data_IF_670408373932
#
_entry.id   IF_670408373932
#
_cell.length_a   1.000
_cell.length_b   1.000
_cell.length_c   1.000
_cell.angle_alpha   90.00
_cell.angle_beta   90.00
_cell.angle_gamma   90.00
#
_symmetry.space_group_name_H-M   'P 1'
#
loop_
_entity.id
_entity.type
_entity.pdbx_description
1 polymer ?
#
# COMPACT_ATOMS: atom_id res chain seq x y z
N UNK A 1 -51.45 35.92 29.74
CA UNK A 1 -50.86 35.94 28.28
C UNK A 1 -49.48 35.47 27.56
N UNK A 2 -48.48 36.06 28.59
CA UNK A 2 -47.58 35.71 28.26
C UNK A 2 -46.58 34.11 28.59
N UNK A 3 -47.40 33.51 29.48
CA UNK A 3 -46.89 32.00 29.41
C UNK A 3 -46.37 31.26 28.34
N UNK A 4 -48.41 31.23 27.49
CA UNK A 4 -48.36 30.17 26.25
C UNK A 4 -47.25 30.66 25.67
N UNK A 5 -47.41 31.83 25.60
CA UNK A 5 -46.13 33.01 24.52
C UNK A 5 -44.76 32.03 24.21
N UNK A 6 -44.39 32.03 25.39
CA UNK A 6 -42.84 31.29 25.62
C UNK A 6 -42.80 29.88 25.55
N UNK A 7 -43.72 29.31 26.08
CA UNK A 7 -43.97 27.95 26.18
C UNK A 7 -43.55 27.33 24.61
N UNK A 8 -44.91 28.22 23.77
CA UNK A 8 -44.92 28.20 22.14
C UNK A 8 -43.41 28.12 21.83
N UNK A 9 -43.03 29.61 21.49
CA UNK A 9 -41.51 29.60 21.44
C UNK A 9 -40.72 28.72 21.73
N UNK A 10 -40.20 28.15 22.80
CA UNK A 10 -39.32 26.88 23.17
C UNK A 10 -40.17 26.10 22.60
N UNK A 11 -41.19 25.43 22.19
CA UNK A 11 -41.17 24.37 21.01
C UNK A 11 -41.42 24.66 19.83
N UNK A 12 -41.08 25.70 19.73
CA UNK A 12 -41.24 26.01 17.97
C UNK A 12 -39.26 26.25 17.64
N UNK A 13 -38.81 26.23 18.64
CA UNK A 13 -37.19 26.59 18.77
C UNK A 13 -36.80 24.70 18.82
N UNK A 14 -36.82 24.55 19.66
CA UNK A 14 -36.42 22.88 19.36
C UNK A 14 -37.10 22.06 18.51
N UNK A 15 -38.11 22.02 17.67
CA UNK A 15 -38.64 21.71 16.08
C UNK A 15 -37.80 22.09 15.45
N UNK A 16 -37.40 23.45 14.90
CA UNK A 16 -36.94 24.14 14.11
C UNK A 16 -35.55 23.83 14.25
N UNK A 17 -34.59 23.35 15.52
CA UNK A 17 -33.10 23.00 15.65
C UNK A 17 -33.23 21.42 15.33
N UNK A 18 -34.39 20.68 15.75
CA UNK A 18 -33.60 18.94 15.08
C UNK A 18 -34.03 19.08 13.86
N UNK A 19 -34.72 19.81 13.00
CA UNK A 19 -34.95 19.84 11.85
C UNK A 19 -33.75 20.41 11.21
N UNK A 20 -33.23 21.40 11.32
CA UNK A 20 -31.76 22.45 10.99
C UNK A 20 -30.37 20.94 11.15
N UNK A 21 -30.40 20.43 12.40
CA UNK A 21 -29.71 19.02 12.22
C UNK A 21 -29.76 17.89 11.53
N UNK A 22 -31.00 17.29 11.26
CA UNK A 22 -31.56 17.08 10.53
C UNK A 22 -31.15 17.33 9.12
N UNK A 23 -31.36 18.40 8.56
CA UNK A 23 -31.35 18.67 7.01
C UNK A 23 -29.58 18.72 7.14
N UNK A 24 -28.85 19.52 7.94
CA UNK A 24 -27.21 19.44 8.08
C UNK A 24 -26.75 17.65 7.69
N UNK A 25 -26.91 17.19 8.63
CA UNK A 25 -26.81 15.92 8.15
C UNK A 25 -26.99 15.03 7.35
N UNK A 26 -28.11 15.35 6.42
CA UNK A 26 -28.58 14.77 5.31
C UNK A 26 -27.48 15.61 3.99
N UNK A 27 -27.03 16.86 4.32
CA UNK A 27 -26.70 17.70 3.34
C UNK A 27 -24.85 16.88 3.46
N UNK A 28 -24.66 16.32 4.12
CA UNK A 28 -23.19 16.23 4.73
C UNK A 28 -23.35 14.73 4.10
N UNK A 29 -24.18 13.80 3.61
CA UNK A 29 -24.27 12.18 3.12
C UNK A 29 -23.00 11.81 1.90
N UNK A 30 -23.50 12.87 1.02
CA UNK A 30 -22.25 12.75 -0.04
C UNK A 30 -21.05 12.76 0.27
N UNK A 31 -20.39 14.02 1.10
CA UNK A 31 -19.51 14.29 1.52
C UNK A 31 -18.64 12.90 2.52
N UNK A 32 -19.56 12.43 3.46
CA UNK A 32 -19.24 11.07 4.19
C UNK A 32 -19.15 9.62 3.44
N UNK A 33 -19.96 9.20 2.45
CA UNK A 33 -19.96 8.88 1.37
C UNK A 33 -18.57 8.38 0.95
N UNK A 34 -17.74 9.71 0.16
CA UNK A 34 -16.74 9.21 -0.40
C UNK A 34 -15.95 9.50 0.26
N UNK A 35 -15.92 9.75 1.32
CA UNK A 35 -14.45 9.76 2.42
C UNK A 35 -14.78 8.29 2.59
N UNK A 36 -15.81 7.24 2.98
CA UNK A 36 -15.96 6.09 3.47
C UNK A 36 -15.26 4.98 2.18
N UNK A 37 -15.93 5.72 0.95
CA UNK A 37 -15.51 4.80 0.00
C UNK A 37 -13.66 5.25 -0.25
N UNK A 38 -13.26 6.23 -0.76
CA UNK A 38 -11.71 6.02 -0.70
C UNK A 38 -10.59 5.76 0.49
N UNK A 39 -11.59 5.34 1.63
CA UNK A 39 -10.91 4.65 2.97
C UNK A 39 -10.85 3.41 2.87
N UNK A 40 -12.22 2.83 1.72
CA UNK A 40 -12.25 1.57 1.39
C UNK A 40 -11.12 0.53 0.66
N UNK A 41 -11.28 1.91 -0.30
CA UNK A 41 -10.50 1.59 -1.31
C UNK A 41 -8.61 1.36 -1.46
N UNK A 42 -8.29 2.26 -0.24
CA UNK A 42 -6.90 1.90 0.33
C UNK A 42 -6.90 1.21 1.59
N UNK A 43 -7.22 0.49 2.39
CA UNK A 43 -7.34 -0.85 3.09
C UNK A 43 -7.67 -1.84 1.77
N UNK A 44 -8.76 -1.61 1.16
CA UNK A 44 -8.46 -2.89 -0.31
C UNK A 44 -6.91 -3.34 -0.59
N UNK A 45 -6.17 -1.85 -1.12
CA UNK A 45 -5.02 -2.04 -1.61
C UNK A 45 -3.67 -2.45 -0.47
N UNK A 46 -4.16 -2.50 0.76
CA UNK A 46 -3.00 -3.09 1.61
C UNK A 46 -3.42 -4.79 1.57
N UNK A 47 -4.47 -4.72 1.98
CA UNK A 47 -4.77 -6.39 2.11
C UNK A 47 -4.50 -6.82 0.49
N UNK A 48 -4.59 -6.21 -0.22
CA UNK A 48 -4.12 -7.16 -1.68
C UNK A 48 -2.72 -7.22 -1.95
N UNK A 49 -1.83 -6.70 -1.11
CA UNK A 49 -0.37 -7.13 -0.87
C UNK A 49 -0.35 -8.40 -0.87
N UNK A 50 0.99 -9.31 -1.56
CA UNK A 50 0.90 -10.49 -1.64
C UNK A 50 1.39 -11.05 0.76
N UNK A 51 1.22 -11.71 0.71
CA UNK A 51 1.82 -11.73 2.15
C UNK A 51 3.36 -12.42 2.11
N UNK A 52 3.30 -12.52 1.27
CA UNK A 52 4.70 -13.99 0.82
C UNK A 52 5.35 -12.86 -0.36
N UNK A 53 6.76 -12.19 -0.18
CA UNK A 53 7.22 -11.70 -1.72
C UNK A 53 7.66 -13.03 -2.49
N UNK A 54 6.73 -12.96 -3.58
CA UNK A 54 7.63 -14.17 -4.69
C UNK A 54 9.10 -13.86 -4.73
N UNK A 55 9.79 -14.54 -5.10
CA UNK A 55 11.17 -14.08 -5.47
C UNK A 55 11.22 -15.38 -6.26
N UNK A 56 10.85 -14.75 -7.84
CA UNK A 56 10.84 -15.92 -8.93
C UNK A 56 12.44 -16.02 -9.26
N UNK A 57 12.86 -17.26 -9.95
CA UNK A 57 14.14 -17.06 -10.54
C UNK A 57 14.67 -15.97 -11.19
N UNK A 58 15.83 -15.49 -10.86
CA UNK A 58 16.65 -14.76 -11.05
C UNK A 58 16.82 -14.63 -12.87
N UNK A 59 16.22 -13.85 -13.60
CA UNK A 59 17.06 -14.09 -15.09
C UNK A 59 18.49 -14.68 -14.85
N UNK A 60 19.07 -15.55 -15.90
CA UNK A 60 20.77 -15.31 -16.00
C UNK A 60 20.80 -15.41 -17.60
N UNK A 61 21.96 -15.46 -17.81
CA UNK A 61 22.64 -15.51 -19.28
C UNK A 61 22.28 -16.89 -19.94
N UNK A 62 21.84 -16.41 -21.06
CA UNK A 62 21.73 -17.95 -21.90
C UNK A 62 23.37 -18.47 -22.42
N UNK A 63 23.02 -19.76 -22.56
CA UNK A 63 24.68 -20.25 -23.47
C UNK A 63 24.28 -20.98 -24.36
N UNK A 64 25.13 -20.06 -25.79
CA UNK A 64 25.68 -21.36 -27.08
C UNK A 64 26.11 -22.02 -27.08
N UNK A 65 26.08 -23.42 -27.00
CA UNK A 65 27.25 -24.35 -27.12
C UNK A 65 27.14 -25.12 -28.46
N UNK A 66 28.41 -25.76 -28.65
CA UNK A 66 28.68 -26.66 -29.95
C UNK A 66 28.42 -27.67 -29.40
N UNK A 67 28.40 -28.55 -30.87
CA UNK A 67 27.95 -30.20 -30.45
C UNK A 67 28.97 -31.05 -29.42
N UNK A 68 29.94 -30.66 -28.47
CA UNK A 68 31.02 -31.22 -27.73
C UNK A 68 30.48 -30.87 -26.18
N UNK A 69 29.58 -29.61 -26.50
CA UNK A 69 29.43 -28.85 -25.12
C UNK A 69 29.99 -27.87 -24.72
N UNK A 70 30.96 -27.40 -25.40
CA UNK A 70 31.69 -26.42 -25.11
C UNK A 70 30.95 -25.01 -25.66
N UNK A 71 31.54 -24.12 -24.24
CA UNK A 71 30.52 -22.73 -24.70
C UNK A 71 31.25 -21.61 -25.75
N UNK A 72 30.37 -21.23 -26.86
CA UNK A 72 30.51 -20.30 -28.04
C UNK A 72 30.57 -19.06 -27.55
N UNK A 73 28.84 -18.55 -27.29
CA UNK A 73 28.63 -17.41 -26.69
C UNK A 73 27.72 -17.63 -25.39
N UNK A 74 27.54 -16.18 -25.21
CA UNK A 74 26.54 -16.37 -23.83
C UNK A 74 25.73 -14.78 -24.88
N UNK A 75 24.19 -15.10 -24.27
CA UNK A 75 23.29 -14.18 -24.63
C UNK A 75 22.56 -13.69 -23.51
N UNK A 76 22.17 -11.91 -23.17
CA UNK A 76 22.26 -11.00 -21.89
C UNK A 76 21.60 -10.31 -22.29
N UNK A 77 20.47 -9.61 -21.88
CA UNK A 77 20.08 -7.93 -21.82
C UNK A 77 20.96 -7.66 -20.30
N UNK A 78 21.29 -8.50 -19.50
CA UNK A 78 22.23 -8.05 -18.00
C UNK A 78 22.87 -9.63 -18.06
N UNK A 79 24.28 -8.96 -17.72
CA UNK A 79 25.24 -10.09 -17.21
C UNK A 79 25.17 -10.55 -15.95
N UNK A 80 24.15 -11.25 -15.57
CA UNK A 80 23.99 -11.73 -14.33
C UNK A 80 24.24 -13.32 -14.10
N UNK A 81 24.96 -13.94 -13.15
CA UNK A 81 25.11 -15.21 -12.82
C UNK A 81 25.28 -15.66 -11.16
N UNK A 82 23.89 -16.41 -10.97
CA UNK A 82 23.48 -16.79 -9.73
C UNK A 82 24.48 -17.58 -9.56
N UNK A 83 25.27 -17.47 -7.78
CA UNK A 83 25.38 -18.13 -6.83
C UNK A 83 25.17 -17.51 -5.05
N UNK A 84 24.88 -19.19 -4.53
CA UNK A 84 24.50 -19.53 -3.38
C UNK A 84 25.19 -18.42 -2.59
N UNK A 85 24.49 -17.92 -0.97
CA UNK A 85 25.24 -16.98 0.08
C UNK A 85 26.26 -17.60 0.43
N UNK A 86 26.97 -18.81 0.42
CA UNK A 86 28.10 -19.54 0.56
C UNK A 86 29.96 -18.85 0.25
N UNK A 87 28.89 -18.72 -0.88
CA UNK A 87 30.27 -18.59 -2.31
C UNK A 87 30.74 -17.01 -2.20
N UNK A 88 29.62 -16.41 -1.55
CA UNK A 88 29.74 -14.89 -1.58
C UNK A 88 30.99 -14.46 -0.12
N UNK A 89 32.26 -13.84 -0.44
CA UNK A 89 32.54 -13.47 0.59
C UNK A 89 32.24 -13.18 2.01
N UNK A 90 32.53 -13.26 3.59
CA UNK A 90 31.90 -12.78 4.60
C UNK A 90 31.95 -11.04 4.41
N UNK A 91 33.20 -10.49 3.79
CA UNK A 91 33.67 -8.86 3.65
C UNK A 91 32.57 -8.30 2.83
N UNK A 92 31.93 -9.22 1.84
CA UNK A 92 31.24 -8.85 0.57
C UNK A 92 29.81 -8.56 1.36
N UNK A 93 29.14 -9.45 2.48
CA UNK A 93 28.26 -9.61 2.85
C UNK A 93 27.88 -8.62 3.52
N UNK A 94 28.79 -8.30 4.37
CA UNK A 94 29.04 -7.26 5.52
C UNK A 94 29.11 -6.26 4.49
N UNK A 95 29.71 -5.72 3.57
CA UNK A 95 29.64 -3.89 3.08
C UNK A 95 28.63 -4.26 2.18
N UNK A 96 27.77 -5.18 1.70
CA UNK A 96 26.59 -5.19 1.27
C UNK A 96 25.27 -4.68 2.42
N UNK A 97 25.67 -4.79 3.59
CA UNK A 97 24.51 -4.55 4.96
C UNK A 97 25.24 -3.53 5.20
N UNK A 98 26.25 -2.94 5.14
CA UNK A 98 26.88 -1.93 5.95
C UNK A 98 26.69 -0.25 5.28
N UNK A 99 26.01 -0.74 3.73
CA UNK A 99 25.48 0.51 2.74
C UNK A 99 24.70 0.56 3.52
N UNK A 100 24.02 -0.20 3.47
CA UNK A 100 22.38 0.21 3.81
C UNK A 100 22.51 1.00 5.29
N UNK A 101 21.13 1.70 5.28
CA UNK A 101 21.41 2.87 6.68
C UNK A 101 20.63 2.78 7.48
N UNK A 102 21.67 2.05 8.66
CA UNK A 102 21.79 2.22 9.82
C UNK A 102 20.74 1.12 10.50
N UNK A 103 19.99 0.36 10.34
CA UNK A 103 18.18 -0.36 10.20
C UNK A 103 18.94 -2.05 10.24
N UNK A 104 19.85 -2.19 10.03
CA UNK A 104 20.28 -3.70 9.75
C UNK A 104 21.48 -4.17 10.17
N UNK A 105 21.45 -4.45 12.02
CA UNK A 105 22.58 -4.95 12.08
C UNK A 105 21.95 -5.90 12.80
#
# INVERSE_FOLDING_TARGET
MLLGKRLYALLTFILVSILGGVLVAGLMVPAVGVAASTTKDALTGVNDLPVELEAPPQWQRSKLLTANGKVLAYFYDQNRIYVSLDKISADMKMAQVGIEDHRFY
#
